data_IF_792291796105
#
_entry.id   IF_792291796105
#
_cell.length_a   1.000
_cell.length_b   1.000
_cell.length_c   1.000
_cell.angle_alpha   90.00
_cell.angle_beta   90.00
_cell.angle_gamma   90.00
#
_symmetry.space_group_name_H-M   'P 1'
#
loop_
_entity.id
_entity.type
_entity.pdbx_description
1 polymer ?
#
# COMPACT_ATOMS: atom_id res chain seq x y z
N UNK A 1 11.08 18.11 -6.28
CA UNK A 1 11.75 18.90 -7.50
C UNK A 1 11.21 18.87 -8.95
N UNK A 2 10.52 17.85 -9.45
CA UNK A 2 10.28 18.14 -11.03
C UNK A 2 9.12 18.19 -10.97
N UNK A 3 8.26 18.57 -10.27
CA UNK A 3 6.67 18.45 -9.66
C UNK A 3 6.27 16.80 -10.12
N UNK A 4 6.80 16.16 -10.39
CA UNK A 4 6.01 14.96 -10.70
C UNK A 4 5.16 14.20 -8.95
N UNK A 5 4.16 13.89 -9.93
CA UNK A 5 2.98 13.07 -8.75
C UNK A 5 1.90 11.95 -9.32
N UNK A 6 0.82 12.02 -8.72
CA UNK A 6 -0.20 11.09 -9.05
C UNK A 6 0.32 9.65 -8.97
N UNK A 7 1.20 9.74 -7.51
CA UNK A 7 2.15 8.14 -7.81
C UNK A 7 1.25 7.06 -7.05
N UNK A 8 1.68 5.95 -7.57
CA UNK A 8 1.49 4.79 -6.58
C UNK A 8 2.68 4.12 -6.57
N UNK A 9 2.13 3.26 -5.14
CA UNK A 9 3.17 2.72 -4.98
C UNK A 9 3.41 1.67 -3.95
N UNK A 10 4.08 0.50 -3.78
CA UNK A 10 4.02 -0.61 -2.68
C UNK A 10 4.99 0.30 -1.75
N UNK A 11 4.78 0.11 -0.44
CA UNK A 11 5.95 1.25 0.16
C UNK A 11 7.00 0.29 0.55
N UNK A 12 6.93 -0.89 0.84
CA UNK A 12 7.73 -1.64 1.67
C UNK A 12 8.06 -1.57 3.51
N UNK A 13 8.91 -1.30 3.99
CA UNK A 13 9.03 -0.86 5.30
C UNK A 13 9.48 0.48 5.10
N UNK A 14 8.53 1.58 4.89
CA UNK A 14 8.70 2.58 3.92
C UNK A 14 9.12 4.12 5.53
N UNK A 15 10.00 4.78 5.07
CA UNK A 15 10.27 5.83 6.25
C UNK A 15 9.88 7.36 5.59
N UNK A 16 11.29 8.13 6.01
CA UNK A 16 11.26 10.07 5.38
C UNK A 16 11.28 9.75 4.00
N UNK A 17 11.01 8.77 3.10
CA UNK A 17 11.09 8.78 1.93
C UNK A 17 9.86 8.83 1.25
N UNK A 18 9.41 7.97 1.62
CA UNK A 18 7.78 8.28 1.51
C UNK A 18 6.98 9.52 2.17
N UNK A 19 7.20 9.30 3.60
CA UNK A 19 6.88 10.80 3.93
C UNK A 19 7.36 12.10 3.40
N UNK A 20 8.07 12.24 3.01
CA UNK A 20 8.18 13.86 2.01
C UNK A 20 7.39 13.65 0.87
N UNK A 21 6.99 12.81 0.17
CA UNK A 21 6.43 12.44 -1.14
C UNK A 21 5.00 12.49 -0.42
N UNK A 22 4.56 12.16 0.50
CA UNK A 22 2.98 12.15 0.70
C UNK A 22 2.91 13.30 1.53
N UNK A 23 3.66 14.32 2.14
CA UNK A 23 3.76 15.51 3.10
C UNK A 23 3.58 16.43 1.76
N UNK A 24 3.92 16.37 0.35
CA UNK A 24 4.10 17.06 -0.79
C UNK A 24 2.71 16.75 -1.62
N UNK A 25 1.85 15.82 -1.30
CA UNK A 25 0.49 15.29 -1.66
C UNK A 25 0.89 14.75 -3.83
N UNK A 26 1.90 13.87 -3.60
CA UNK A 26 2.79 13.50 -4.34
C UNK A 26 2.18 11.94 -4.63
N UNK A 27 1.25 12.05 -3.74
CA UNK A 27 0.93 10.15 -3.54
C UNK A 27 -0.54 10.18 -3.62
N UNK A 28 -1.11 9.21 -4.95
CA UNK A 28 -2.40 9.12 -4.70
C UNK A 28 -3.10 7.98 -4.33
N UNK A 29 -2.30 6.93 -4.66
CA UNK A 29 -2.24 5.74 -4.11
C UNK A 29 -1.41 4.61 -3.51
N UNK A 30 -1.23 4.95 -1.94
CA UNK A 30 -0.13 4.26 -0.96
C UNK A 30 -0.74 3.15 -0.49
N UNK A 31 -0.13 1.52 -1.08
CA UNK A 31 -0.05 0.29 -0.67
C UNK A 31 1.19 -0.06 0.54
N UNK A 32 0.98 0.05 1.40
CA UNK A 32 1.15 0.51 2.69
C UNK A 32 1.38 -1.50 3.71
N UNK A 33 2.34 -1.28 4.28
CA UNK A 33 2.55 -2.50 5.73
C UNK A 33 2.94 -1.75 6.77
N UNK A 34 3.99 -0.55 6.46
CA UNK A 34 4.56 -0.39 7.53
C UNK A 34 4.98 1.19 7.33
N UNK A 35 5.27 2.39 7.99
CA UNK A 35 6.07 3.72 7.54
C UNK A 35 6.22 4.48 8.93
N UNK A 36 7.66 4.14 8.97
CA UNK A 36 8.07 5.26 10.40
C UNK A 36 9.56 5.78 9.49
N UNK A 37 10.48 6.10 10.51
CA UNK A 37 11.95 6.85 10.50
C UNK A 37 12.36 5.78 11.61
N UNK A 38 12.18 4.62 11.74
CA UNK A 38 12.80 3.90 12.60
C UNK A 38 13.90 4.30 13.74
N UNK A 39 13.63 4.43 14.28
CA UNK A 39 14.45 4.94 15.42
C UNK A 39 14.70 6.87 16.12
N UNK A 40 14.07 7.13 15.03
CA UNK A 40 13.99 8.38 15.14
C UNK A 40 12.50 9.30 15.04
N UNK A 41 11.35 8.47 14.28
CA UNK A 41 9.85 8.87 14.35
C UNK A 41 9.47 7.41 13.79
N UNK A 42 8.80 7.10 15.30
CA UNK A 42 8.23 6.21 15.22
C UNK A 42 6.84 5.79 14.39
N UNK A 43 6.56 6.57 13.88
CA UNK A 43 4.99 7.23 13.08
C UNK A 43 5.59 8.22 11.96
N UNK A 44 5.47 8.22 10.66
CA UNK A 44 5.75 9.64 9.63
C UNK A 44 4.89 10.36 9.92
N UNK A 45 5.00 11.41 10.45
CA UNK A 45 4.31 12.61 11.22
C UNK A 45 3.48 13.46 9.71
N UNK A 46 3.93 13.51 8.47
CA UNK A 46 3.35 13.91 6.99
C UNK A 46 1.91 12.22 6.82
N UNK A 47 2.69 11.28 6.66
CA UNK A 47 1.64 10.08 6.54
C UNK A 47 0.60 9.96 7.93
N UNK A 48 0.86 10.05 8.49
CA UNK A 48 -0.77 10.45 9.63
C UNK A 48 -1.15 11.77 9.77
N UNK A 49 -0.84 12.38 9.61
CA UNK A 49 -1.48 14.21 9.28
C UNK A 49 -2.41 13.58 8.08
N UNK A 50 -1.90 13.01 6.89
CA UNK A 50 -2.56 12.89 5.76
C UNK A 50 -3.73 11.80 6.01
N UNK A 51 -3.34 10.72 6.59
CA UNK A 51 -4.42 9.91 7.54
C UNK A 51 -5.41 10.54 8.25
N UNK A 52 -5.22 11.16 8.92
CA UNK A 52 -5.88 11.07 10.24
C UNK A 52 -6.86 12.58 10.39
N UNK A 53 -6.46 13.16 9.20
CA UNK A 53 -6.98 14.78 9.19
C UNK A 53 -7.04 15.42 7.59
N UNK A 54 -6.56 14.64 6.27
CA UNK A 54 -6.61 15.52 4.86
C UNK A 54 -7.52 14.66 4.27
N UNK A 55 -7.17 13.16 4.26
CA UNK A 55 -7.60 11.48 3.43
C UNK A 55 -7.94 12.26 2.09
N UNK A 56 -6.81 12.39 1.61
CA UNK A 56 -7.19 12.77 0.23
C UNK A 56 -6.21 11.72 -0.56
N UNK A 57 -5.27 11.15 -0.18
CA UNK A 57 -4.66 9.95 -0.29
C UNK A 57 -4.96 8.52 -0.03
N UNK A 58 -5.39 7.80 -0.71
CA UNK A 58 -6.23 6.42 -1.07
C UNK A 58 -5.08 5.23 -0.46
N UNK A 59 -5.19 4.82 0.63
CA UNK A 59 -5.03 3.86 1.78
C UNK A 59 -4.81 2.81 1.39
N UNK A 60 -3.95 1.34 0.90
CA UNK A 60 -4.34 0.01 1.29
C UNK A 60 -3.19 -0.66 2.04
N UNK A 61 -3.82 -1.48 3.08
CA UNK A 61 -2.71 -2.68 4.19
C UNK A 61 -2.94 -3.48 3.54
N UNK A 62 -1.54 -3.97 3.55
CA UNK A 62 -1.49 -5.84 3.37
C UNK A 62 -0.55 -6.01 4.68
N UNK A 63 -0.19 -6.85 4.97
CA UNK A 63 0.75 -7.62 5.59
C UNK A 63 2.72 -7.15 5.06
N UNK A 64 3.72 -6.81 6.09
CA UNK A 64 4.72 -6.55 5.56
C UNK A 64 5.53 -7.33 4.52
N UNK A 65 5.41 -9.17 5.04
CA UNK A 65 5.59 -9.92 3.85
C UNK A 65 5.12 -9.82 2.81
N UNK A 66 3.62 -9.83 3.11
CA UNK A 66 2.82 -10.35 1.71
C UNK A 66 3.25 -8.96 0.76
N UNK A 67 3.66 -7.89 0.82
CA UNK A 67 4.45 -6.58 0.10
C UNK A 67 5.50 -7.41 -0.44
N UNK A 68 6.43 -8.05 0.75
CA UNK A 68 7.93 -8.36 -0.13
C UNK A 68 7.58 -8.94 -0.96
N UNK A 69 6.69 -10.30 -0.70
CA UNK A 69 6.45 -11.24 -1.55
C UNK A 69 5.83 -10.78 -3.30
N UNK A 70 4.68 -9.79 -2.92
CA UNK A 70 4.04 -9.69 -4.53
C UNK A 70 5.51 -8.64 -5.54
N UNK A 71 6.42 -7.96 -4.50
CA UNK A 71 7.47 -7.61 -5.38
C UNK A 71 8.62 -8.72 -5.86
N UNK A 72 9.02 -9.51 -5.07
CA UNK A 72 9.64 -10.77 -5.49
C UNK A 72 8.93 -11.77 -6.49
N UNK A 73 7.86 -11.87 -6.44
CA UNK A 73 6.98 -12.92 -7.70
C UNK A 73 7.21 -12.13 -8.70
N UNK A 74 6.86 -10.78 -9.01
CA UNK A 74 6.73 -9.66 -9.94
C UNK A 74 7.74 -9.86 -10.48
N UNK A 75 9.00 -10.09 -9.89
CA UNK A 75 10.63 -9.83 -10.45
C UNK A 75 10.88 -11.24 -10.95
N UNK A 76 10.25 -12.52 -10.61
CA UNK A 76 10.04 -14.30 -11.26
C UNK A 76 9.06 -13.62 -12.39
N UNK A 77 8.27 -12.75 -12.48
CA UNK A 77 7.12 -12.90 -13.82
C UNK A 77 5.83 -14.12 -13.39
N UNK A 78 5.83 -14.48 -12.19
CA UNK A 78 4.59 -15.12 -11.88
C UNK A 78 3.44 -14.70 -12.36
N UNK A 79 2.24 -15.32 -12.45
CA UNK A 79 1.21 -14.62 -12.99
C UNK A 79 -0.08 -14.14 -11.52
N UNK A 80 0.57 -14.49 -10.87
CA UNK A 80 -0.01 -14.26 -9.36
C UNK A 80 0.67 -14.55 -7.96
N UNK A 81 0.25 -14.05 -6.62
CA UNK A 81 1.16 -14.47 -5.87
C UNK A 81 -0.14 -15.38 -4.65
N UNK A 82 -0.50 -16.84 -4.36
CA UNK A 82 -0.59 -17.50 -3.98
C UNK A 82 -0.27 -17.72 -2.40
N UNK A 83 -0.64 -17.66 -1.02
CA UNK A 83 -0.15 -17.28 0.25
C UNK A 83 -0.94 -17.74 1.20
N UNK A 84 -0.70 -18.57 2.14
CA UNK A 84 -1.12 -18.58 3.91
C UNK A 84 -1.28 -17.58 4.48
N UNK A 85 -1.14 -16.61 3.78
CA UNK A 85 -0.89 -15.17 5.31
C UNK A 85 -1.98 -14.23 5.21
N UNK A 86 -2.07 -13.25 6.15
CA UNK A 86 -3.36 -12.40 6.39
C UNK A 86 -4.95 -13.02 6.97
N UNK A 87 -5.25 -14.45 6.16
CA UNK A 87 -6.71 -14.89 6.89
C UNK A 87 -6.51 -14.68 7.98
N UNK A 88 -7.97 -14.31 8.55
CA UNK A 88 -8.47 -14.17 9.90
C UNK A 88 -7.97 -12.99 10.53
N UNK A 89 -7.69 -12.52 9.23
CA UNK A 89 -7.23 -10.78 10.29
C UNK A 89 -7.93 -10.01 9.18
N UNK A 90 -8.08 -8.22 9.74
CA UNK A 90 -8.56 -6.97 8.97
C UNK A 90 -7.68 -7.03 7.93
N UNK A 91 -6.67 -7.51 7.21
CA UNK A 91 -6.22 -7.11 6.39
C UNK A 91 -6.88 -7.70 4.92
N UNK A 92 -7.54 -8.76 5.15
CA UNK A 92 -8.45 -9.48 4.44
C UNK A 92 -9.84 -8.88 4.56
N UNK A 93 -10.45 -8.33 5.18
CA UNK A 93 -11.83 -8.27 5.67
C UNK A 93 -12.08 -6.69 5.60
N UNK A 94 -11.46 -5.72 6.06
CA UNK A 94 -11.16 -4.00 5.29
C UNK A 94 -10.65 -4.19 4.47
N UNK A 95 -10.91 -3.23 3.33
CA UNK A 95 -10.30 -2.85 2.38
C UNK A 95 -10.30 -1.43 2.11
N UNK A 96 -8.93 -0.88 2.46
CA UNK A 96 -8.81 0.65 2.42
C UNK A 96 -8.93 1.46 1.25
N UNK A 97 -8.89 0.78 0.28
CA UNK A 97 -9.48 1.48 -1.21
C UNK A 97 -10.22 0.57 -1.80
N UNK A 98 -11.59 0.77 -2.32
CA UNK A 98 -12.89 0.02 -2.16
C UNK A 98 -12.67 -0.30 -3.85
N UNK A 99 -13.56 -1.65 -4.43
CA UNK A 99 -13.79 -1.93 -5.49
C UNK A 99 -13.98 -0.71 -6.65
N UNK A 100 -15.29 -0.05 -5.91
CA UNK A 100 -15.37 0.93 -6.80
C UNK A 100 -14.78 2.13 -6.95
N UNK A 101 -13.42 2.16 -5.71
CA UNK A 101 -12.50 3.22 -6.25
C UNK A 101 -11.29 2.57 -7.33
N UNK A 102 -10.72 1.41 -6.61
CA UNK A 102 -10.05 0.28 -8.35
C UNK A 102 -10.29 0.83 -9.39
N UNK A 103 -11.99 0.00 -9.19
CA UNK A 103 -12.62 -0.03 -10.96
C UNK A 103 -11.92 1.25 -11.99
N UNK A 104 -12.00 2.34 -11.09
CA UNK A 104 -11.60 3.43 -11.45
C UNK A 104 -10.33 3.86 -11.86
N UNK A 105 -9.36 3.43 -11.30
CA UNK A 105 -7.72 3.87 -11.21
C UNK A 105 -7.07 2.47 -12.01
N UNK A 106 -6.56 3.32 -13.27
CA UNK A 106 -5.88 1.72 -14.14
C UNK A 106 -4.43 1.41 -13.43
N UNK A 107 -3.74 2.30 -12.46
CA UNK A 107 -2.97 1.74 -11.27
C UNK A 107 -2.66 0.71 -10.29
N UNK A 108 -4.80 0.23 -10.02
CA UNK A 108 -4.20 -0.29 -9.24
C UNK A 108 -5.55 -1.90 -9.54
N UNK A 109 -5.33 -2.75 -9.35
CA UNK A 109 -6.42 -4.07 -9.23
C UNK A 109 -7.26 -3.81 -8.52
N UNK A 110 -8.46 -4.52 -9.84
CA UNK A 110 -9.88 -4.46 -9.26
C UNK A 110 -10.11 -4.75 -7.75
N UNK A 111 -9.56 -5.71 -7.54
CA UNK A 111 -9.35 -6.63 -6.53
C UNK A 111 -8.09 -6.61 -5.35
N UNK A 112 -8.13 -6.19 -4.13
CA UNK A 112 -7.28 -6.30 -2.87
C UNK A 112 -6.19 -8.03 -2.69
N UNK A 113 -7.47 -8.90 -2.87
CA UNK A 113 -6.82 -10.35 -3.33
C UNK A 113 -8.34 -10.97 -4.07
N UNK A 114 -7.82 -11.99 -3.99
CA UNK A 114 -8.95 -13.35 -4.25
C UNK A 114 -8.82 -14.78 -3.15
N UNK A 115 -9.89 -15.10 -2.95
CA UNK A 115 -9.76 -16.31 -1.59
C UNK A 115 -9.99 -17.26 -2.77
N UNK A 116 -9.41 -18.25 -2.85
CA UNK A 116 -9.12 -19.39 -3.90
C UNK A 116 -8.80 -21.05 -2.86
N UNK A 117 -9.63 -22.18 -3.71
CA UNK A 117 -9.35 -23.07 -3.22
C UNK A 117 -7.72 -23.81 -3.56
N UNK A 118 -7.20 -24.13 -2.74
CA UNK A 118 -5.98 -24.50 -2.74
C UNK A 118 -5.87 -26.15 -4.05
N UNK A 119 -5.65 -26.33 -5.29
CA UNK A 119 -5.83 -27.27 -6.42
C UNK A 119 -5.37 -28.70 -6.10
#
# INVERSE_FOLDING_TARGET
RQGLGDFTGYSGPAGGDWDMLIGEGRVRNFINCYIANSGYTNVCRRFRHEVEKVGKMNLEDYSQDVIMYMLHASSLGLPFLPVKLMQGSDLVNKWGISKEVREKDPKLPNDKLVEIENP
#
